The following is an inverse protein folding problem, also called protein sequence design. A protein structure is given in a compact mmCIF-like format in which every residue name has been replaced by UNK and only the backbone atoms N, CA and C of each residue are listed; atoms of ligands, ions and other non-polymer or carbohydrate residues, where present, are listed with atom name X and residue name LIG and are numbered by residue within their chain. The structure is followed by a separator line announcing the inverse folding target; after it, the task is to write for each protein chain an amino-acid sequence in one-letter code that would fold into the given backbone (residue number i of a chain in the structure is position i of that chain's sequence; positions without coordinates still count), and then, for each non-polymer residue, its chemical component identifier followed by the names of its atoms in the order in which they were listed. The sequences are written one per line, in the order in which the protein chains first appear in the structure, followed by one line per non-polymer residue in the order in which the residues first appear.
data_IF_216128050105
#
_entry.id   IF_216128050105
#
_cell.length_a   1.000
_cell.length_b   1.000
_cell.length_c   1.000
_cell.angle_alpha   90.00
_cell.angle_beta   90.00
_cell.angle_gamma   90.00
#
_symmetry.space_group_name_H-M   'P 1'
#
loop_
_entity.id
_entity.type
_entity.pdbx_description
1 polymer ?
#
# COMPACT_ATOMS: atom_id res chain seq x y z
N UNK A 1 -0.08 10.14 10.27
CA UNK A 1 -1.46 9.96 9.73
C UNK A 1 -2.27 9.49 10.38
N UNK A 2 -3.43 10.55 10.76
CA UNK A 2 -4.62 9.63 11.03
C UNK A 2 -5.49 9.10 10.33
N UNK A 3 -6.34 8.19 11.10
CA UNK A 3 -7.34 7.80 10.04
C UNK A 3 -8.34 8.37 9.31
N UNK A 4 -8.73 8.08 7.86
CA UNK A 4 -9.75 9.01 7.24
C UNK A 4 -11.03 8.79 7.86
N UNK A 5 -11.51 7.01 8.47
CA UNK A 5 -12.48 7.10 9.39
C UNK A 5 -11.99 6.43 10.62
N UNK A 6 -13.01 7.22 11.53
CA UNK A 6 -13.38 7.03 12.73
C UNK A 6 -13.68 5.42 13.31
N UNK A 7 -13.16 5.14 14.61
CA UNK A 7 -13.14 3.42 14.52
C UNK A 7 -14.82 3.34 14.73
N UNK A 8 -14.91 4.18 15.18
CA UNK A 8 -16.68 4.28 15.63
C UNK A 8 -17.58 3.80 14.60
N UNK A 9 -17.41 4.57 13.21
CA UNK A 9 -17.87 4.19 11.88
C UNK A 9 -17.12 3.09 11.24
N UNK A 10 -16.28 2.55 11.34
CA UNK A 10 -15.37 1.15 10.94
C UNK A 10 -16.68 0.17 11.17
N UNK A 11 -17.50 -0.11 10.76
CA UNK A 11 -18.53 -1.41 11.49
C UNK A 11 -18.45 -1.94 10.16
N UNK A 12 -19.35 -2.84 10.01
CA UNK A 12 -19.65 -4.15 8.46
C UNK A 12 -20.90 -3.29 7.83
N UNK A 13 -21.94 -2.76 8.56
CA UNK A 13 -22.85 -1.93 8.09
C UNK A 13 -22.20 -0.46 7.62
N UNK A 14 -20.95 -0.31 7.82
CA UNK A 14 -20.38 1.37 6.85
C UNK A 14 -19.65 0.92 5.60
N UNK A 15 -18.55 -0.11 6.28
CA UNK A 15 -17.82 -0.62 5.38
C UNK A 15 -17.82 -2.06 4.65
N UNK A 16 -18.60 -2.48 4.92
CA UNK A 16 -19.40 -3.88 3.99
C UNK A 16 -18.51 -4.85 4.80
N UNK A 17 -17.95 -5.34 3.48
CA UNK A 17 -16.59 -6.16 3.26
C UNK A 17 -15.64 -5.94 4.13
N UNK A 18 -15.31 -4.96 3.71
CA UNK A 18 -13.73 -4.51 4.08
C UNK A 18 -13.74 -4.28 5.30
N UNK A 19 -14.84 -4.13 6.20
CA UNK A 19 -14.47 -4.58 7.54
C UNK A 19 -13.96 -5.83 8.05
N UNK A 20 -14.17 -6.50 6.88
CA UNK A 20 -13.62 -7.86 7.59
C UNK A 20 -11.92 -8.31 7.51
N UNK A 21 -11.83 -7.49 6.13
CA UNK A 21 -10.57 -7.81 5.86
C UNK A 21 -9.44 -6.55 5.88
N UNK A 22 -10.27 -5.55 7.04
CA UNK A 22 -8.89 -4.78 7.64
C UNK A 22 -9.53 -4.59 9.09
N UNK A 23 -8.44 -5.46 10.24
CA UNK A 23 -8.77 -5.66 11.53
C UNK A 23 -8.68 -4.46 12.40
N UNK A 24 -8.23 -3.38 11.71
CA UNK A 24 -7.44 -2.42 12.44
C UNK A 24 -7.49 -1.15 11.57
N UNK A 25 -8.60 -0.12 10.99
CA UNK A 25 -9.01 0.46 10.67
C UNK A 25 -7.95 1.69 10.65
N UNK A 26 -7.17 2.27 11.59
CA UNK A 26 -5.96 3.09 11.96
C UNK A 26 -4.49 2.33 11.76
N UNK A 27 -4.60 0.91 11.27
CA UNK A 27 -3.41 0.28 11.02
C UNK A 27 -3.10 0.89 9.80
N UNK A 28 -1.89 1.40 10.00
CA UNK A 28 -1.09 2.23 8.37
C UNK A 28 -0.14 1.31 8.38
N UNK A 29 -0.10 0.15 7.40
CA UNK A 29 0.93 -0.50 7.01
C UNK A 29 2.31 0.45 6.18
N UNK A 30 3.34 0.06 6.72
CA UNK A 30 4.38 0.21 5.59
C UNK A 30 4.24 -0.18 4.07
N UNK A 31 3.90 0.58 2.79
CA UNK A 31 3.72 -0.21 1.79
C UNK A 31 4.97 -1.03 1.19
N UNK A 32 6.23 -0.83 1.13
CA UNK A 32 7.22 -2.00 0.35
C UNK A 32 7.36 -2.70 1.30
N UNK A 33 7.51 -2.97 2.51
CA UNK A 33 6.99 -4.12 3.36
C UNK A 33 6.01 -4.95 3.01
N UNK A 34 5.04 -4.48 3.05
CA UNK A 34 3.68 -5.05 3.08
C UNK A 34 3.64 -5.95 1.43
N UNK A 35 3.96 -5.13 0.67
CA UNK A 35 3.91 -5.65 -1.02
C UNK A 35 4.91 -6.78 -1.22
N UNK A 36 6.05 -6.60 -0.54
CA UNK A 36 7.46 -7.37 -0.42
C UNK A 36 6.48 -8.78 -0.06
N UNK A 37 5.88 -8.44 1.06
CA UNK A 37 5.14 -9.89 2.38
C UNK A 37 3.90 -10.05 1.25
N UNK A 38 3.16 -9.92 0.35
CA UNK A 38 2.06 -10.43 -0.67
C UNK A 38 2.99 -10.71 -1.97
N UNK A 39 4.05 -9.87 -2.57
CA UNK A 39 4.87 -10.95 -4.07
C UNK A 39 5.12 -12.35 -3.93
N UNK A 40 4.98 -12.84 -2.95
CA UNK A 40 5.06 -14.10 -2.57
C UNK A 40 3.56 -15.08 -2.64
N UNK A 41 2.73 -14.58 -1.55
CA UNK A 41 1.51 -14.58 -1.39
C UNK A 41 0.39 -14.99 -2.26
N UNK A 42 0.57 -13.87 -3.56
CA UNK A 42 -0.34 -13.53 -4.93
C UNK A 42 -0.50 -14.23 -6.26
N UNK A 43 -1.27 -14.79 -6.54
CA UNK A 43 -0.99 -15.16 -8.13
C UNK A 43 -0.41 -14.38 -9.19
N UNK A 44 0.50 -14.68 -9.49
CA UNK A 44 1.38 -14.34 -10.55
C UNK A 44 0.66 -13.33 -11.67
N UNK A 45 -0.59 -13.99 -12.53
CA UNK A 45 -1.64 -12.86 -13.06
C UNK A 45 -2.10 -11.62 -12.37
N UNK A 46 -2.17 -11.62 -11.00
CA UNK A 46 -2.07 -10.11 -10.48
C UNK A 46 -0.48 -9.05 -10.43
N UNK A 47 -1.27 -7.59 -10.74
CA UNK A 47 -0.07 -7.15 -10.62
C UNK A 47 -0.13 -6.27 -9.56
N UNK A 48 1.50 -5.54 -9.06
CA UNK A 48 1.50 -4.99 -7.39
C UNK A 48 2.06 -3.90 -7.50
N UNK A 49 1.05 -3.07 -6.44
CA UNK A 49 2.22 -1.57 -6.60
C UNK A 49 1.59 -0.59 -5.54
N UNK A 50 1.98 0.29 -5.39
CA UNK A 50 1.76 1.57 -4.58
C UNK A 50 0.52 2.50 -5.58
N UNK A 51 -0.26 2.83 -4.76
CA UNK A 51 -1.76 3.75 -5.27
C UNK A 51 -1.85 4.79 -4.24
N UNK A 52 -0.87 5.61 -3.97
CA UNK A 52 0.11 6.58 -4.60
C UNK A 52 1.22 6.64 -3.59
N UNK A 53 2.59 6.57 -3.74
CA UNK A 53 3.76 7.05 -3.11
C UNK A 53 4.22 8.55 -3.08
N UNK A 54 4.11 8.96 -1.83
CA UNK A 54 4.31 10.66 -1.94
C UNK A 54 6.12 10.67 -2.39
N UNK A 55 5.84 11.59 -3.35
CA UNK A 55 7.42 11.78 -3.81
C UNK A 55 8.19 12.57 -2.89
N UNK A 56 7.79 13.64 -1.67
CA UNK A 56 8.33 14.19 -0.79
C UNK A 56 8.86 13.34 0.78
N UNK A 57 8.27 12.14 0.86
CA UNK A 57 7.86 11.45 2.35
C UNK A 57 9.79 11.07 2.33
N UNK A 58 10.03 9.90 0.97
CA UNK A 58 11.22 9.16 0.52
C UNK A 58 12.49 9.78 -0.41
N UNK A 59 13.79 9.72 -0.16
CA UNK A 59 14.54 9.99 -0.91
C UNK A 59 13.93 9.20 -1.99
N UNK A 60 13.77 9.81 -3.10
CA UNK A 60 13.65 9.41 -4.65
C UNK A 60 14.78 8.03 -5.21
N UNK A 61 15.69 7.70 -5.08
CA UNK A 61 17.08 7.13 -5.17
C UNK A 61 16.34 5.72 -3.89
N UNK A 62 15.64 5.52 -2.90
CA UNK A 62 15.08 4.99 -2.13
C UNK A 62 13.90 4.18 -2.34
N UNK A 63 12.96 5.05 -3.20
CA UNK A 63 11.84 5.07 -3.73
C UNK A 63 11.77 4.08 -5.12
N UNK A 64 13.08 4.42 -5.81
CA UNK A 64 13.67 3.52 -7.28
C UNK A 64 13.73 2.13 -6.69
N UNK A 65 15.28 2.46 -5.55
CA UNK A 65 15.32 0.95 -5.49
C UNK A 65 14.39 0.01 -4.77
N UNK A 66 13.21 0.62 -4.08
CA UNK A 66 11.75 -0.40 -3.92
C UNK A 66 10.96 -0.83 -4.34
N UNK A 67 10.86 0.27 -5.70
CA UNK A 67 10.22 -0.08 -6.83
C UNK A 67 10.20 -1.48 -7.64
N UNK A 68 12.59 -0.76 -7.60
CA UNK A 68 12.99 -1.97 -8.25
C UNK A 68 13.21 -3.53 -7.77
N UNK A 69 13.38 -3.76 -6.29
CA UNK A 69 13.22 -5.03 -5.43
C UNK A 69 12.08 -5.55 -5.61
N UNK A 70 10.91 -4.90 -5.73
CA UNK A 70 9.56 -5.07 -5.65
C UNK A 70 9.27 -5.95 -7.36
N UNK A 71 10.02 -5.37 -8.27
CA UNK A 71 9.75 -5.53 -10.04
C UNK A 71 10.49 -7.02 -9.96
N UNK A 72 11.66 -7.30 -9.09
CA UNK A 72 12.45 -8.52 -9.33
C UNK A 72 11.70 -9.56 -8.63
N UNK A 73 10.70 -9.43 -7.41
CA UNK A 73 10.37 -9.94 -6.79
C UNK A 73 8.93 -10.60 -7.19
N UNK A 74 8.68 -9.78 -8.02
CA UNK A 74 6.67 -10.28 -8.89
C UNK A 74 7.46 -10.87 -10.12
N UNK A 75 8.68 -10.61 -10.55
CA UNK A 75 9.07 -11.08 -11.72
C UNK A 75 8.43 -9.89 -13.29
N UNK A 76 8.00 -8.94 -12.81
CA UNK A 76 8.19 -7.86 -14.03
C UNK A 76 6.65 -7.72 -13.46
N UNK A 77 6.12 -7.53 -12.93
CA UNK A 77 4.47 -7.25 -12.43
C UNK A 77 4.20 -5.92 -11.40
N UNK A 78 5.39 -5.43 -11.35
CA UNK A 78 5.35 -4.08 -10.19
C UNK A 78 5.12 -3.19 -10.81
N UNK A 79 4.60 -1.85 -10.08
CA UNK A 79 3.59 -0.96 -10.24
C UNK A 79 4.22 -0.26 -9.70
N UNK A 80 4.62 1.38 -9.82
CA UNK A 80 5.30 2.26 -8.99
C UNK A 80 4.02 3.83 -9.91
N UNK A 81 3.05 3.94 -8.53
CA UNK A 81 2.24 5.05 -8.63
C UNK A 81 3.31 6.36 -7.88
N UNK A 82 3.08 7.72 -8.21
CA UNK A 82 3.31 8.80 -7.39
C UNK A 82 2.45 9.57 -7.32
N UNK A 83 2.37 10.17 -5.95
CA UNK A 83 1.61 11.62 -6.32
C UNK A 83 2.47 12.91 -5.51
N UNK A 84 1.69 13.76 -5.98
CA UNK A 84 2.23 15.02 -4.59
C UNK A 84 2.61 14.85 -3.52
N UNK A 85 2.12 14.13 -2.76
CA UNK A 85 1.36 13.94 -1.15
C UNK A 85 0.00 14.68 -0.26
N UNK A 86 -0.18 14.79 0.89
CA UNK A 86 -1.06 15.88 1.31
C UNK A 86 0.09 17.13 1.36
N UNK A 87 -1.38 17.58 1.35
CA UNK A 87 -0.96 19.38 1.66
C UNK A 87 -1.06 19.11 3.58
N UNK A 88 0.19 19.24 4.68
CA UNK A 88 0.12 19.40 6.00
C UNK A 88 -0.52 20.60 5.98
#
# INVERSE_FOLDING_TARGET
MNALVPRSIATSEYLGIAAKFVPKIDANYEPWTMLGNLAFGLPSRLRLGVCVTDAGRRNPAVTAQAAATLHLLTRGRAILGIGVGERE
#
